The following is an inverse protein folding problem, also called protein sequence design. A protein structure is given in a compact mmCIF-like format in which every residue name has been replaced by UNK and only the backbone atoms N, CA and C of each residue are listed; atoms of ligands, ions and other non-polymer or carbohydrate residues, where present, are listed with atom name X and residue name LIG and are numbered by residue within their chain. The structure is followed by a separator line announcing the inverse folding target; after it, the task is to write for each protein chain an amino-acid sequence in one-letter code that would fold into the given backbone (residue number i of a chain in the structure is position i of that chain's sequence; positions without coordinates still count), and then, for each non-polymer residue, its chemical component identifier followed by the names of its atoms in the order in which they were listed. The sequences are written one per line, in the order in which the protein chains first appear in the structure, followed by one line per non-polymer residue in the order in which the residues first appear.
data_IF_942899158964
#
_entry.id   IF_942899158964
#
_cell.length_a   1.000
_cell.length_b   1.000
_cell.length_c   1.000
_cell.angle_alpha   90.00
_cell.angle_beta   90.00
_cell.angle_gamma   90.00
#
_symmetry.space_group_name_H-M   'P 1'
#
loop_
_entity.id
_entity.type
_entity.pdbx_description
1 polymer ?
#
# COMPACT_ATOMS: atom_id res chain seq x y z
N UNK A 1 14.30 -19.22 15.56
CA UNK A 1 13.76 -18.42 16.18
C UNK A 1 12.66 -17.51 14.91
N UNK A 2 11.22 -17.56 15.02
CA UNK A 2 10.28 -16.59 14.05
C UNK A 2 10.85 -15.57 14.32
N UNK A 3 11.67 -14.51 13.68
CA UNK A 3 11.51 -12.80 13.72
C UNK A 3 10.60 -12.45 13.68
N UNK A 4 9.51 -12.01 14.36
CA UNK A 4 8.83 -11.32 14.36
C UNK A 4 8.90 -9.76 13.68
N UNK A 5 8.17 -9.66 12.44
CA UNK A 5 8.62 -8.84 11.29
C UNK A 5 8.37 -7.02 12.38
N UNK A 6 9.09 -5.82 11.54
CA UNK A 6 8.69 -4.75 12.64
C UNK A 6 7.44 -4.31 12.63
N UNK A 7 6.16 -4.46 11.36
CA UNK A 7 5.22 -3.98 11.44
C UNK A 7 4.19 -5.04 11.78
N UNK A 8 4.43 -6.70 12.57
CA UNK A 8 3.52 -7.35 12.27
C UNK A 8 2.39 -6.82 13.49
N UNK A 9 1.25 -6.65 13.22
CA UNK A 9 -0.47 -6.49 13.97
C UNK A 9 -0.47 -5.12 13.60
N UNK A 10 0.26 -4.25 12.57
CA UNK A 10 -0.12 -2.93 12.31
C UNK A 10 -1.51 -2.99 10.89
N UNK A 11 -2.04 -2.09 10.90
CA UNK A 11 -2.99 -2.46 10.02
C UNK A 11 -3.27 -0.85 9.40
N UNK A 12 -3.10 -0.24 8.31
CA UNK A 12 -2.70 0.65 7.69
C UNK A 12 -4.04 0.70 6.42
N UNK A 13 -4.81 1.72 6.45
CA UNK A 13 -5.67 2.15 5.27
C UNK A 13 -4.21 3.13 4.41
N UNK A 14 -4.51 2.55 3.22
CA UNK A 14 -4.03 3.38 2.38
C UNK A 14 -4.79 4.04 1.20
N UNK A 15 -5.11 5.15 1.53
CA UNK A 15 -5.89 6.58 0.20
C UNK A 15 -4.73 7.53 -0.44
N UNK A 16 -3.49 6.81 -0.80
CA UNK A 16 -2.60 8.12 -1.24
C UNK A 16 -2.96 7.36 -2.74
N UNK A 17 -2.68 8.14 -3.64
CA UNK A 17 -2.81 7.98 -5.29
C UNK A 17 -1.63 8.09 -5.94
N UNK A 18 -0.74 7.91 -7.55
CA UNK A 18 0.16 7.69 -7.99
C UNK A 18 0.85 6.86 -7.58
N UNK A 19 2.32 7.12 -8.10
CA UNK A 19 3.50 6.37 -7.54
C UNK A 19 3.88 6.30 -6.23
N UNK A 20 4.32 7.00 -5.77
CA UNK A 20 5.19 7.20 -4.61
C UNK A 20 3.97 6.74 -3.09
N UNK A 21 2.97 6.93 -3.27
CA UNK A 21 2.03 6.49 -2.44
C UNK A 21 2.34 4.88 -2.04
N UNK A 22 1.44 4.15 -2.99
CA UNK A 22 1.47 2.78 -3.03
C UNK A 22 2.90 2.06 -3.13
N UNK A 23 4.13 2.68 -3.95
CA UNK A 23 5.32 2.08 -2.72
C UNK A 23 5.47 1.87 -2.03
N UNK A 24 5.85 3.31 -1.28
CA UNK A 24 5.33 3.65 0.61
C UNK A 24 4.78 2.20 1.24
N UNK A 25 3.80 2.25 0.71
CA UNK A 25 2.69 1.36 1.28
C UNK A 25 3.09 -0.33 1.37
N UNK A 26 3.54 -0.62 0.37
CA UNK A 26 4.22 -1.49 0.06
C UNK A 26 5.46 -2.42 0.80
N UNK A 27 6.13 -1.14 0.71
CA UNK A 27 7.30 -1.20 1.76
C UNK A 27 6.94 -1.50 2.92
N UNK A 28 5.77 -0.74 3.99
CA UNK A 28 5.71 -1.74 4.95
C UNK A 28 4.41 -2.67 5.25
N UNK A 29 3.74 -3.14 3.90
CA UNK A 29 3.60 -4.54 3.91
C UNK A 29 4.84 -5.35 3.80
N UNK A 30 6.14 -5.45 3.45
CA UNK A 30 7.21 -5.91 3.59
C UNK A 30 7.51 -6.66 4.84
N UNK A 31 7.51 -4.74 5.27
CA UNK A 31 7.78 -5.01 6.87
C UNK A 31 7.17 -5.58 7.75
N UNK A 32 5.79 -6.24 7.40
CA UNK A 32 4.54 -6.81 8.33
C UNK A 32 3.52 -6.14 8.03
N UNK A 33 2.97 -5.17 8.07
CA UNK A 33 1.71 -4.56 8.28
C UNK A 33 0.56 -5.09 7.13
N UNK A 34 -0.23 -5.26 7.57
CA UNK A 34 -1.72 -5.22 7.14
C UNK A 34 -2.03 -3.87 6.45
N UNK A 35 -1.77 -4.00 4.60
CA UNK A 35 -2.51 -3.13 3.95
C UNK A 35 -3.42 -3.06 3.16
N UNK A 36 -4.38 -2.17 3.72
CA UNK A 36 -5.61 -2.23 2.86
C UNK A 36 -5.56 -0.52 1.96
N UNK A 37 -5.88 -0.85 0.72
CA UNK A 37 -5.70 0.14 -0.31
C UNK A 37 -7.07 0.42 -0.11
N UNK A 38 -7.67 1.89 -0.53
CA UNK A 38 -9.45 1.86 -0.71
C UNK A 38 -9.23 3.09 -1.69
N UNK A 39 -9.88 2.44 -3.04
CA UNK A 39 -10.23 2.97 -4.27
C UNK A 39 -11.33 3.93 -4.33
N UNK A 40 -11.41 4.90 -5.26
CA UNK A 40 -12.38 5.85 -5.61
C UNK A 40 -13.44 5.03 -6.34
N UNK A 41 -14.98 5.42 -5.65
CA UNK A 41 -15.80 4.30 -6.45
C UNK A 41 -15.66 4.57 -8.16
N UNK A 42 -15.09 3.58 -9.15
CA UNK A 42 -14.92 3.70 -10.31
C UNK A 42 -13.56 3.56 -10.77
N UNK A 43 -12.52 3.35 -9.70
CA UNK A 43 -11.59 3.32 -10.28
C UNK A 43 -10.92 4.70 -9.71
N UNK A 44 -9.37 4.64 -9.73
CA UNK A 44 -8.21 5.42 -10.07
C UNK A 44 -7.86 5.62 -11.42
N UNK A 45 -7.99 7.13 -11.96
CA UNK A 45 -7.70 8.05 -12.89
C UNK A 45 -6.79 6.73 -13.82
N UNK A 46 -7.12 6.41 -14.92
CA UNK A 46 -6.46 5.84 -16.05
C UNK A 46 -5.11 6.60 -16.21
N UNK A 47 -4.90 8.25 -16.38
CA UNK A 47 -4.09 8.32 -16.85
C UNK A 47 -3.10 8.08 -15.14
N UNK A 48 -3.12 7.88 -14.30
CA UNK A 48 -2.05 7.35 -13.26
C UNK A 48 -2.25 6.06 -12.81
N UNK A 49 -2.76 5.47 -13.54
CA UNK A 49 -2.76 3.62 -13.49
C UNK A 49 -1.61 2.81 -14.69
N UNK A 50 -1.20 3.97 -15.48
CA UNK A 50 0.15 3.43 -16.43
C UNK A 50 1.14 3.49 -15.90
N UNK A 51 1.55 4.84 -14.47
CA UNK A 51 2.55 4.85 -13.83
C UNK A 51 2.79 3.44 -12.80
N UNK A 52 1.93 2.73 -12.35
CA UNK A 52 1.77 1.81 -11.70
C UNK A 52 2.81 0.52 -12.36
N UNK A 53 3.48 0.49 -13.31
CA UNK A 53 4.25 -0.66 -13.98
C UNK A 53 5.76 -0.52 -13.29
#
# INVERSE_FOLDING_TARGET
MTQTKMLEGVRIIDMTSVVFGPYTTQILAELGAEVIKVEPPGGESPLFSMFQI
#
